data_IF_076329115376
#
_entry.id   IF_076329115376
#
_cell.length_a   1.000
_cell.length_b   1.000
_cell.length_c   1.000
_cell.angle_alpha   90.00
_cell.angle_beta   90.00
_cell.angle_gamma   90.00
#
_symmetry.space_group_name_H-M   'P 1'
#
loop_
_entity.id
_entity.type
_entity.pdbx_description
1 polymer ?
#
# COMPACT_ATOMS: atom_id res chain seq x y z
N UNK A 1 8.91 16.47 20.19
CA UNK A 1 7.68 16.08 19.27
C UNK A 1 8.24 17.56 18.51
N UNK A 2 8.31 17.16 17.36
CA UNK A 2 8.99 18.90 16.47
C UNK A 2 7.89 19.44 16.30
N UNK A 3 7.99 20.70 17.13
CA UNK A 3 7.63 21.90 17.07
C UNK A 3 7.17 22.66 15.44
N UNK A 4 8.01 22.21 14.38
CA UNK A 4 8.20 23.22 13.33
C UNK A 4 7.48 23.03 12.01
N UNK A 5 7.12 21.70 11.98
CA UNK A 5 6.48 20.86 10.88
C UNK A 5 5.04 21.49 10.88
N UNK A 6 4.89 21.59 9.78
CA UNK A 6 3.61 21.85 8.24
C UNK A 6 2.51 20.44 8.91
N UNK A 7 1.29 20.57 8.78
CA UNK A 7 0.68 19.11 9.29
C UNK A 7 1.39 18.30 8.15
N UNK A 8 1.48 18.79 6.64
CA UNK A 8 1.42 17.94 5.73
C UNK A 8 2.55 17.20 5.57
N UNK A 9 3.82 17.95 6.36
CA UNK A 9 5.36 17.39 6.80
C UNK A 9 5.13 16.37 7.44
N UNK A 10 4.41 16.80 8.66
CA UNK A 10 3.98 15.24 9.78
C UNK A 10 3.82 14.23 9.23
N UNK A 11 2.80 14.38 8.34
CA UNK A 11 2.02 12.98 7.57
C UNK A 11 2.78 12.64 7.15
N UNK A 12 3.68 13.44 6.42
CA UNK A 12 5.12 12.55 5.43
C UNK A 12 6.18 12.58 5.92
N UNK A 13 6.18 12.71 6.83
CA UNK A 13 7.29 11.81 7.90
C UNK A 13 6.87 10.77 8.06
N UNK A 14 5.47 10.78 9.15
CA UNK A 14 5.01 9.33 9.41
C UNK A 14 4.94 8.26 8.42
N UNK A 15 4.15 8.65 7.00
CA UNK A 15 4.08 7.66 5.71
C UNK A 15 6.05 7.24 5.61
N UNK A 16 6.65 8.35 5.53
CA UNK A 16 8.44 7.73 5.09
C UNK A 16 8.88 6.68 6.45
N UNK A 17 8.05 7.15 7.47
CA UNK A 17 8.89 6.52 8.78
C UNK A 17 8.21 4.76 8.40
N UNK A 18 6.89 5.09 8.33
CA UNK A 18 5.87 3.90 8.44
C UNK A 18 6.36 3.10 7.17
N UNK A 19 6.41 3.40 5.91
CA UNK A 19 7.53 2.50 4.85
C UNK A 19 8.45 1.56 5.36
N UNK A 20 9.67 2.85 6.08
CA UNK A 20 11.08 2.56 6.25
C UNK A 20 10.90 1.20 7.44
N UNK A 21 9.77 1.03 8.31
CA UNK A 21 9.67 -0.15 9.00
C UNK A 21 9.43 -1.35 8.61
N UNK A 22 8.51 -0.58 7.37
CA UNK A 22 7.71 -1.66 6.51
C UNK A 22 8.96 -2.62 5.34
N UNK A 23 10.05 -2.05 5.15
CA UNK A 23 11.10 -2.42 4.38
C UNK A 23 12.32 -3.07 5.92
N UNK A 24 12.54 -2.84 6.59
CA UNK A 24 13.19 -3.01 7.89
C UNK A 24 12.73 -4.66 7.88
N UNK A 25 10.89 -4.84 8.18
CA UNK A 25 10.86 -6.10 9.01
C UNK A 25 10.75 -7.18 7.86
N UNK A 26 10.35 -6.74 6.33
CA UNK A 26 10.21 -7.49 5.45
C UNK A 26 11.47 -8.08 5.22
N UNK A 27 12.45 -7.30 5.34
CA UNK A 27 13.74 -7.60 4.65
C UNK A 27 14.48 -8.63 5.75
N UNK A 28 13.97 -8.55 6.98
CA UNK A 28 14.66 -9.47 8.02
C UNK A 28 13.75 -10.39 8.97
N UNK A 29 12.51 -10.50 8.01
CA UNK A 29 11.11 -11.71 8.84
C UNK A 29 10.78 -12.65 7.80
N UNK A 30 11.21 -11.83 6.64
CA UNK A 30 10.26 -12.54 5.36
C UNK A 30 8.29 -12.45 5.44
N UNK A 31 8.08 -11.62 6.18
CA UNK A 31 6.42 -11.12 6.61
C UNK A 31 5.84 -10.99 5.16
N UNK A 32 6.35 -11.07 4.29
CA UNK A 32 5.79 -10.71 3.15
C UNK A 32 6.56 -11.43 1.51
N UNK A 33 5.74 -11.68 0.64
CA UNK A 33 6.26 -12.48 -0.99
C UNK A 33 6.05 -11.15 -1.54
N UNK A 34 6.18 -9.53 -1.45
CA UNK A 34 6.46 -8.52 -1.74
C UNK A 34 8.38 -8.30 -2.43
N UNK A 35 8.07 -8.26 -3.60
CA UNK A 35 9.69 -7.71 -4.43
C UNK A 35 10.26 -6.53 -3.84
N UNK A 36 10.86 -6.16 -3.72
CA UNK A 36 11.45 -3.88 -3.61
C UNK A 36 10.47 -3.60 -4.60
N UNK A 37 10.14 -4.16 -5.84
CA UNK A 37 9.41 -3.23 -6.50
C UNK A 37 7.97 -3.09 -6.56
N UNK A 38 7.87 -3.85 -5.65
CA UNK A 38 6.38 -3.70 -5.19
C UNK A 38 6.48 -2.98 -4.19
N UNK A 39 7.56 -2.78 -3.15
CA UNK A 39 7.99 -1.66 -1.72
C UNK A 39 7.78 -0.54 -2.93
N UNK A 40 8.55 -0.22 -3.93
CA UNK A 40 8.15 1.20 -4.48
C UNK A 40 7.30 2.13 -4.68
N UNK A 41 6.30 0.64 -5.52
CA UNK A 41 5.08 1.41 -5.74
C UNK A 41 4.05 1.71 -4.85
N UNK A 42 4.20 1.49 -3.51
CA UNK A 42 3.61 1.88 -2.01
C UNK A 42 4.15 3.11 -2.09
N UNK A 43 5.76 3.35 -2.13
CA UNK A 43 5.94 4.51 -1.55
C UNK A 43 5.39 5.61 -2.68
N UNK A 44 5.64 5.41 -4.00
CA UNK A 44 4.47 6.24 -5.03
C UNK A 44 3.40 6.44 -4.22
N UNK A 45 2.37 4.85 -3.98
CA UNK A 45 0.99 5.49 -3.46
C UNK A 45 0.88 6.29 -2.26
N UNK A 46 1.66 6.36 -1.60
CA UNK A 46 2.05 6.84 -0.33
C UNK A 46 2.42 9.04 -0.59
N UNK A 47 3.29 9.44 -2.05
CA UNK A 47 3.68 10.41 -2.39
C UNK A 47 2.33 10.95 -2.71
N UNK A 48 1.80 9.95 -3.94
CA UNK A 48 0.33 10.24 -4.32
C UNK A 48 -1.01 10.60 -3.05
N UNK A 49 -0.87 9.65 -2.11
CA UNK A 49 -1.95 10.00 -1.03
C UNK A 49 -1.80 11.28 -0.26
N UNK A 50 -0.53 11.77 -0.20
CA UNK A 50 -0.47 13.44 0.13
C UNK A 50 -0.67 14.66 -0.66
N UNK A 51 0.24 14.14 -1.84
CA UNK A 51 -0.17 15.37 -2.65
C UNK A 51 -0.91 15.75 -3.77
N UNK A 52 -1.68 14.04 -3.74
CA UNK A 52 -2.76 14.20 -4.84
C UNK A 52 -4.23 13.51 -4.07
N UNK A 53 -4.09 13.42 -3.12
CA UNK A 53 -5.47 12.71 -2.69
C UNK A 53 -6.60 12.93 -3.61
N UNK A 54 -6.95 14.01 -4.73
CA UNK A 54 -8.22 13.83 -4.69
C UNK A 54 -8.23 13.48 -6.66
N UNK A 55 -7.23 13.51 -7.13
CA UNK A 55 -6.78 13.04 -8.59
C UNK A 55 -6.79 11.49 -9.29
N UNK A 56 -7.49 10.81 -10.10
CA UNK A 56 -7.29 10.02 -10.59
C UNK A 56 -6.29 9.50 -10.67
N UNK A 57 -5.27 9.51 -10.78
CA UNK A 57 -4.05 9.15 -10.61
C UNK A 57 -3.69 8.20 -9.45
N UNK A 58 -4.38 8.95 -8.48
CA UNK A 58 -4.29 8.41 -6.65
C UNK A 58 -4.96 7.12 -6.80
N UNK A 59 -6.31 7.06 -7.29
CA UNK A 59 -7.11 5.56 -7.44
C UNK A 59 -6.89 4.57 -8.00
N UNK A 60 -5.74 4.98 -9.78
CA UNK A 60 -5.82 4.34 -10.31
C UNK A 60 -4.46 3.47 -9.98
N UNK A 61 -3.22 4.41 -9.38
CA UNK A 61 -2.11 3.98 -8.92
C UNK A 61 -2.17 2.98 -7.32
N UNK A 62 -3.58 3.13 -6.50
CA UNK A 62 -3.96 2.05 -5.86
C UNK A 62 -4.37 0.71 -6.14
N UNK A 63 -5.18 0.77 -6.99
CA UNK A 63 -5.42 -0.53 -7.99
C UNK A 63 -3.87 -1.46 -8.28
N UNK A 64 -3.35 -0.08 -8.91
CA UNK A 64 -2.13 -1.27 -9.44
C UNK A 64 -0.94 -1.50 -8.28
N UNK A 65 -1.53 -0.53 -7.09
CA UNK A 65 -0.23 -1.53 -6.07
C UNK A 65 -0.84 -2.10 -5.37
N UNK A 66 -2.40 -2.77 -5.41
CA UNK A 66 -3.56 -3.91 -5.17
C UNK A 66 -2.85 -5.24 -5.51
N UNK A 67 -2.89 -5.22 -7.11
CA UNK A 67 -2.49 -6.08 -7.62
C UNK A 67 -1.03 -6.41 -7.65
N UNK A 68 -0.01 -5.72 -7.67
CA UNK A 68 1.40 -6.05 -7.39
C UNK A 68 1.40 -6.69 -6.14
N UNK A 69 0.73 -6.37 -4.85
CA UNK A 69 0.79 -7.15 -3.94
C UNK A 69 0.00 -8.77 -4.24
N UNK A 70 -2.03 -8.41 -4.68
CA UNK A 70 -1.82 -9.42 -4.56
C UNK A 70 -1.57 -10.73 -5.24
N UNK A 71 -0.82 -10.37 -6.63
CA UNK A 71 -0.47 -11.27 -7.18
C UNK A 71 0.54 -12.22 -6.88
N UNK A 72 1.50 -11.52 -6.02
CA UNK A 72 2.72 -12.69 -5.44
C UNK A 72 2.09 -13.44 -4.34
N UNK A 73 0.92 -12.85 -3.54
CA UNK A 73 0.27 -13.53 -2.68
C UNK A 73 -0.39 -14.74 -3.11
N UNK A 74 -1.04 -14.24 -4.09
CA UNK A 74 -1.92 -15.48 -5.11
C UNK A 74 -0.91 -16.69 -5.55
N UNK A 75 0.10 -16.28 -6.34
CA UNK A 75 0.95 -17.17 -6.88
C UNK A 75 1.13 -18.55 -5.66
N UNK A 76 1.87 -17.74 -4.15
CA UNK A 76 2.28 -18.77 -3.21
C UNK A 76 1.05 -19.11 -2.35
N UNK A 77 0.10 -18.71 -2.58
CA UNK A 77 -0.81 -19.64 -2.03
C UNK A 77 -1.36 -21.01 -2.83
N UNK A 78 -0.73 -21.08 -4.33
CA UNK A 78 -1.20 -21.78 -5.56
C UNK A 78 0.06 -22.92 -5.19
N UNK A 79 1.32 -21.83 -4.56
CA UNK A 79 2.72 -23.01 -4.78
C UNK A 79 2.38 -23.63 -3.54
N UNK A 80 1.87 -23.30 -2.83
CA UNK A 80 1.55 -24.11 -1.14
C UNK A 80 2.86 -23.64 -0.25
N UNK A 81 3.13 -22.36 -0.22
CA UNK A 81 3.81 -22.36 0.78
C UNK A 81 3.69 -22.22 2.16
N UNK A 82 4.27 -22.51 2.86
CA UNK A 82 4.87 -22.82 4.33
C UNK A 82 4.42 -21.71 5.32
N UNK A 83 4.89 -20.27 4.47
CA UNK A 83 4.53 -19.07 5.28
C UNK A 83 3.30 -18.72 5.31
N UNK A 84 2.89 -19.17 6.33
CA UNK A 84 1.71 -18.51 6.97
C UNK A 84 1.09 -17.20 7.19
N UNK A 85 2.45 -16.50 7.68
CA UNK A 85 2.45 -15.11 7.92
C UNK A 85 2.09 -14.42 7.29
N UNK A 86 3.25 -14.72 6.24
CA UNK A 86 3.29 -13.50 4.92
C UNK A 86 1.87 -13.60 4.28
N UNK A 87 1.53 -15.17 4.14
CA UNK A 87 0.04 -14.85 3.24
C UNK A 87 -0.92 -14.40 4.40
N UNK A 88 -1.08 -14.47 5.60
CA UNK A 88 -2.23 -13.51 6.16
C UNK A 88 -2.03 -11.71 6.50
N UNK A 89 -0.32 -11.63 6.41
CA UNK A 89 -0.14 -10.12 6.11
C UNK A 89 -0.30 -9.56 4.91
N UNK A 90 -0.01 -9.96 3.92
CA UNK A 90 -0.35 -9.91 2.31
C UNK A 90 -1.55 -9.67 2.14
N UNK A 91 -2.32 -10.84 2.65
CA UNK A 91 -3.88 -11.25 2.73
C UNK A 91 -4.63 -9.60 3.08
N UNK A 92 -4.67 -9.12 4.42
CA UNK A 92 -4.89 -8.31 4.89
C UNK A 92 -4.36 -7.03 4.26
N UNK A 93 -3.40 -6.75 3.59
CA UNK A 93 -3.04 -5.13 3.32
C UNK A 93 -3.31 -5.53 1.91
N UNK A 94 -3.80 -6.39 0.91
CA UNK A 94 -4.30 -6.59 -0.14
C UNK A 94 -5.86 -5.97 0.12
N UNK A 95 -6.44 -6.83 0.92
CA UNK A 95 -7.80 -6.62 0.87
C UNK A 95 -8.11 -5.03 1.63
N UNK A 96 -6.98 -4.41 2.33
CA UNK A 96 -7.09 -2.83 2.64
C UNK A 96 -7.05 -2.07 1.58
N UNK A 97 -6.06 -1.61 0.59
CA UNK A 97 -6.33 -1.74 -0.83
C UNK A 97 -7.41 -1.79 -1.58
N UNK A 98 -7.68 -2.77 -2.01
CA UNK A 98 -8.18 -2.85 -2.53
C UNK A 98 -10.28 -2.27 -2.19
N UNK A 99 -10.18 -2.58 -1.08
CA UNK A 99 -11.68 -2.32 -0.24
C UNK A 99 -11.35 -0.46 -0.21
N UNK A 100 -10.28 0.23 0.14
CA UNK A 100 -10.14 1.66 -0.12
C UNK A 100 -10.44 2.50 -1.24
N UNK A 101 -9.61 1.72 -2.15
CA UNK A 101 -9.43 1.94 -3.61
C UNK A 101 -11.08 1.75 -4.55
N UNK A 102 -11.12 0.68 -3.85
CA UNK A 102 -12.54 0.73 -4.75
C UNK A 102 -13.58 1.57 -4.60
N UNK A 103 -13.95 1.48 -3.17
CA UNK A 103 -14.39 2.58 -2.47
C UNK A 103 -14.30 4.13 -2.47
N UNK A 104 -13.27 4.48 -2.82
CA UNK A 104 -13.28 6.22 -3.30
C UNK A 104 -13.35 6.00 -5.04
N UNK A 105 -13.06 5.14 -5.73
CA UNK A 105 -13.34 4.71 -7.27
C UNK A 105 -15.05 5.40 -7.25
N UNK A 106 -15.49 4.25 -6.51
CA UNK A 106 -17.08 4.39 -6.58
C UNK A 106 -17.95 5.62 -6.01
N UNK A 107 -17.85 5.85 -4.88
CA UNK A 107 -17.97 7.60 -4.68
C UNK A 107 -17.48 8.82 -5.65
N UNK A 108 -16.57 8.41 -6.31
CA UNK A 108 -16.04 9.36 -7.54
C UNK A 108 -16.66 9.27 -8.86
N UNK A 109 -17.22 7.89 -8.91
CA UNK A 109 -18.14 7.57 -10.24
C UNK A 109 -19.67 8.21 -9.95
N UNK A 110 -20.09 7.81 -8.54
CA UNK A 110 -21.39 8.01 -8.21
C UNK A 110 -21.79 9.44 -8.14
N UNK A 111 -20.48 10.46 -7.58
CA UNK A 111 -20.72 12.14 -7.69
C UNK A 111 -20.43 12.43 -9.11
N UNK A 112 -20.30 11.98 -9.97
CA UNK A 112 -20.34 12.66 -11.52
C UNK A 112 -21.97 12.23 -12.30
N UNK A 113 -22.57 11.17 -12.00
CA UNK A 113 -24.10 11.34 -12.27
C UNK A 113 -24.70 12.12 -11.27
#
# INVERSE_FOLDING_TARGET
>A
MFKFMSPKMNNLLICVLGVLALFWEIGEYHFSFMSNTVMLLIIILFIGFIFFPKSWFHCIWGFVVGFAVGIPLLLEVFNRTDNTVAIVFDSILSLIIFGYFGFITYRKFSQKT
#
